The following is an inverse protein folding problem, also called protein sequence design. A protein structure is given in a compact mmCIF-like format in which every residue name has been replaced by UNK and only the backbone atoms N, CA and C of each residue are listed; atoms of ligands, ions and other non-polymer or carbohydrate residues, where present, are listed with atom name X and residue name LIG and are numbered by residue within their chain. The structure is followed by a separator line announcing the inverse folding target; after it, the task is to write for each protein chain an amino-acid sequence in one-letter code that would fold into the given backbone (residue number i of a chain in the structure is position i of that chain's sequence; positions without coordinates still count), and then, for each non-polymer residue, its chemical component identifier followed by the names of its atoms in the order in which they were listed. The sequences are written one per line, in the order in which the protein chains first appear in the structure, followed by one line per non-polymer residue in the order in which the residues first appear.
data_IF_661596974581
#
_entry.id   IF_661596974581
#
_cell.length_a   1.000
_cell.length_b   1.000
_cell.length_c   1.000
_cell.angle_alpha   90.00
_cell.angle_beta   90.00
_cell.angle_gamma   90.00
#
_symmetry.space_group_name_H-M   'P 1'
#
loop_
_entity.id
_entity.type
_entity.pdbx_description
1 polymer ?
#
# COMPACT_ATOMS: atom_id res chain seq x y z
N UNK A 1 1.19 -6.03 -12.78
CA UNK A 1 1.01 -4.51 -11.93
C UNK A 1 2.14 -3.84 -12.59
N UNK A 2 1.92 -2.90 -13.55
CA UNK A 2 2.91 -1.67 -14.43
C UNK A 2 3.57 -1.09 -13.13
N UNK A 3 4.66 -0.58 -13.59
CA UNK A 3 5.80 0.27 -12.49
C UNK A 3 4.96 1.23 -12.06
N UNK A 4 4.13 1.67 -12.72
CA UNK A 4 3.41 3.24 -12.33
C UNK A 4 2.00 3.14 -11.19
N UNK A 5 1.69 1.83 -11.41
CA UNK A 5 0.38 1.41 -10.41
C UNK A 5 0.72 1.53 -8.84
N UNK A 6 2.18 1.04 -8.42
CA UNK A 6 2.31 0.66 -7.43
C UNK A 6 2.79 2.13 -6.43
N UNK A 7 3.38 2.81 -7.26
CA UNK A 7 2.66 4.83 -6.55
C UNK A 7 1.16 5.53 -6.92
N UNK A 8 0.55 4.76 -7.16
CA UNK A 8 -1.28 5.31 -7.30
C UNK A 8 -1.41 5.52 -5.65
N UNK A 9 -1.93 6.76 -5.32
CA UNK A 9 -2.78 7.19 -4.41
C UNK A 9 -3.34 6.14 -3.59
N UNK A 10 -3.26 6.11 -2.29
CA UNK A 10 -4.15 5.16 -1.39
C UNK A 10 -5.36 5.10 -2.08
N UNK A 11 -6.27 6.10 -1.84
CA UNK A 11 -7.45 6.33 -2.20
C UNK A 11 -7.80 5.94 -3.72
N UNK A 12 -7.00 5.83 -4.84
CA UNK A 12 -7.71 5.26 -5.93
C UNK A 12 -7.44 3.71 -5.60
N UNK A 13 -6.21 3.15 -5.22
CA UNK A 13 -6.02 2.09 -4.75
C UNK A 13 -7.58 1.23 -4.13
N UNK A 14 -7.70 1.58 -3.34
CA UNK A 14 -9.21 1.07 -2.22
C UNK A 14 -10.29 1.45 -3.36
N UNK A 15 -10.61 2.45 -4.53
CA UNK A 15 -11.41 2.52 -5.40
C UNK A 15 -11.24 1.47 -6.24
N UNK A 16 -10.25 1.52 -6.75
CA UNK A 16 -10.23 0.04 -7.86
C UNK A 16 -10.04 -1.53 -6.76
N UNK A 17 -10.14 -1.30 -5.82
CA UNK A 17 -10.35 -2.19 -4.43
C UNK A 17 -9.08 -3.57 -4.70
N UNK A 18 -8.39 -2.56 -5.36
CA UNK A 18 -6.91 -3.36 -4.89
C UNK A 18 -6.29 -4.18 -2.94
N UNK A 19 -7.00 -2.84 -2.69
CA UNK A 19 -6.42 -3.15 -0.99
C UNK A 19 -7.45 -3.35 -0.70
N UNK A 20 -7.77 -4.61 0.75
CA UNK A 20 -8.45 -4.02 1.61
C UNK A 20 -8.88 -3.36 2.82
N UNK A 21 -10.39 -3.07 2.83
CA UNK A 21 -10.64 -1.39 3.83
C UNK A 21 -11.94 -2.10 4.97
N UNK A 22 -11.92 -1.73 5.69
CA UNK A 22 -13.22 -2.13 6.99
C UNK A 22 -14.18 -1.09 6.88
N UNK A 23 -15.31 -0.89 7.15
CA UNK A 23 -16.18 0.30 7.68
C UNK A 23 -16.16 0.33 8.67
N UNK A 24 -15.88 1.77 9.62
CA UNK A 24 -16.24 1.83 11.07
C UNK A 24 -17.20 2.89 10.77
N UNK A 25 -18.05 2.33 11.70
CA UNK A 25 -19.52 3.48 11.95
C UNK A 25 -19.39 3.97 13.72
N UNK A 26 -19.27 4.82 13.46
CA UNK A 26 -19.40 5.61 14.61
C UNK A 26 -21.13 6.73 14.60
N UNK A 27 -21.77 6.04 13.65
CA UNK A 27 -22.74 6.98 13.70
C UNK A 27 -23.44 6.96 14.84
N UNK A 28 -23.64 5.45 15.62
CA UNK A 28 -24.56 5.09 16.44
C UNK A 28 -26.05 4.69 16.39
N UNK A 29 -26.24 4.14 14.62
CA UNK A 29 -27.24 4.25 14.32
C UNK A 29 -28.17 5.38 13.62
N UNK A 30 -27.57 6.46 13.40
CA UNK A 30 -27.99 8.01 13.34
C UNK A 30 -27.28 7.95 11.41
N UNK A 31 -28.06 8.41 11.05
CA UNK A 31 -27.51 8.94 9.01
C UNK A 31 -26.13 8.40 9.30
N UNK A 32 -25.53 7.63 8.32
CA UNK A 32 -24.44 6.98 7.97
C UNK A 32 -23.85 7.89 7.26
N UNK A 33 -23.06 8.72 7.30
CA UNK A 33 -21.82 9.51 6.90
C UNK A 33 -20.89 9.27 5.81
N UNK A 34 -20.97 7.89 5.87
CA UNK A 34 -19.95 7.45 5.16
C UNK A 34 -19.82 7.39 3.40
N UNK A 35 -18.90 8.20 3.09
CA UNK A 35 -18.29 8.64 1.94
C UNK A 35 -18.70 7.47 0.54
N UNK A 36 -19.07 7.19 -0.77
CA UNK A 36 -18.93 6.92 -1.75
C UNK A 36 -17.41 6.59 -1.89
N UNK A 37 -17.15 5.21 -2.27
CA UNK A 37 -15.44 5.01 -3.08
C UNK A 37 -15.41 5.44 -4.20
N UNK A 38 -15.35 6.71 -4.36
CA UNK A 38 -15.34 7.56 -5.68
C UNK A 38 -13.42 8.28 -5.69
N UNK A 39 -13.16 7.68 -6.81
CA UNK A 39 -11.35 8.47 -7.16
C UNK A 39 -11.04 10.10 -6.71
N UNK A 40 -12.01 10.47 -6.88
CA UNK A 40 -11.97 11.75 -5.70
C UNK A 40 -11.63 12.35 -4.74
N UNK A 41 -12.58 11.00 -4.10
CA UNK A 41 -12.30 10.87 -2.27
C UNK A 41 -10.57 10.95 -1.92
N UNK A 42 -10.94 12.60 -0.84
CA UNK A 42 -9.73 12.78 -0.23
C UNK A 42 -9.40 12.25 0.62
N UNK A 43 -8.06 11.83 1.52
CA UNK A 43 -8.33 10.85 1.88
C UNK A 43 -8.10 11.32 3.72
N UNK A 44 -8.90 11.49 4.71
CA UNK A 44 -9.12 12.08 5.58
C UNK A 44 -10.19 11.41 6.45
N UNK A 45 -10.56 11.42 7.77
CA UNK A 45 -11.61 11.35 8.72
C UNK A 45 -13.00 12.28 8.08
N UNK A 46 -13.54 12.18 7.49
CA UNK A 46 -14.76 12.96 6.72
C UNK A 46 -15.83 12.53 7.34
N UNK A 47 -16.35 12.87 7.89
CA UNK A 47 -17.73 12.61 8.85
C UNK A 47 -17.23 11.74 10.02
N UNK A 48 -17.95 10.75 10.72
CA UNK A 48 -18.51 10.31 11.73
C UNK A 48 -17.92 8.75 11.05
N UNK A 49 -18.32 8.13 10.03
CA UNK A 49 -18.20 7.00 9.57
C UNK A 49 -17.11 7.10 8.52
N UNK A 50 -15.96 5.98 8.77
CA UNK A 50 -15.16 5.97 8.07
C UNK A 50 -14.38 4.90 7.57
N UNK A 51 -13.74 4.32 6.80
CA UNK A 51 -12.70 3.46 5.75
C UNK A 51 -11.45 3.25 6.92
N UNK A 52 -11.04 2.52 7.35
CA UNK A 52 -10.00 2.08 8.07
C UNK A 52 -9.37 0.99 7.06
N UNK A 53 -8.17 0.88 7.06
CA UNK A 53 -7.38 0.03 6.38
C UNK A 53 -7.03 -0.83 6.89
N UNK A 54 -7.24 -2.43 6.28
CA UNK A 54 -7.02 -3.66 6.58
C UNK A 54 -5.62 -3.80 6.06
N UNK A 55 -4.44 -4.24 7.34
CA UNK A 55 -3.65 -4.79 7.45
C UNK A 55 -3.54 -5.91 6.69
N UNK A 56 -2.59 -6.46 5.67
CA UNK A 56 -2.83 -8.06 5.17
C UNK A 56 -1.60 -8.65 5.45
N UNK A 57 -0.61 -7.79 6.22
CA UNK A 57 0.71 -8.03 6.51
C UNK A 57 1.48 -8.11 5.22
N UNK A 58 0.85 -8.37 3.79
CA UNK A 58 1.79 -7.66 2.96
C UNK A 58 2.13 -6.77 2.41
N UNK A 59 3.57 -5.92 2.47
CA UNK A 59 3.73 -5.13 2.07
C UNK A 59 3.11 -4.72 0.40
N UNK A 60 1.81 -4.41 0.55
CA UNK A 60 1.35 -4.39 -1.40
C UNK A 60 1.36 -3.25 -2.26
N UNK A 61 2.08 -2.01 -1.24
CA UNK A 61 2.42 -1.20 -1.96
C UNK A 61 3.05 0.01 -0.92
N UNK A 62 3.94 1.13 -1.76
CA UNK A 62 5.06 1.82 -0.79
C UNK A 62 4.41 3.00 -0.38
N UNK A 63 3.33 3.04 0.05
CA UNK A 63 2.53 3.53 0.99
C UNK A 63 2.66 3.91 2.11
N UNK A 64 2.75 5.12 3.16
CA UNK A 64 3.25 5.23 4.14
C UNK A 64 2.80 4.39 5.61
N UNK A 65 1.16 3.87 5.00
CA UNK A 65 0.37 2.73 6.19
C UNK A 65 1.01 1.77 5.98
N UNK A 66 1.18 0.81 4.65
CA UNK A 66 1.97 -0.28 4.43
C UNK A 66 3.58 -0.13 5.10
N UNK A 67 4.11 0.76 5.18
CA UNK A 67 5.49 0.64 5.64
C UNK A 67 5.43 1.17 6.90
N UNK A 68 4.88 1.78 7.88
CA UNK A 68 4.62 2.53 9.01
C UNK A 68 4.91 1.39 10.04
N UNK A 69 4.39 -0.12 9.85
CA UNK A 69 4.23 -0.98 10.81
C UNK A 69 5.45 -1.72 11.06
N UNK A 70 6.31 -1.78 9.53
CA UNK A 70 7.26 -2.29 9.27
C UNK A 70 9.16 -1.68 10.09
N UNK A 71 9.72 -2.05 10.45
CA UNK A 71 10.90 -1.40 10.15
C UNK A 71 11.81 -1.05 9.29
N UNK A 72 11.64 -0.35 8.68
CA UNK A 72 11.56 0.34 7.12
C UNK A 72 12.63 0.05 5.97
N UNK A 73 14.09 0.49 7.15
CA UNK A 73 15.75 0.29 7.23
C UNK A 73 15.60 -0.98 7.19
N UNK A 74 15.58 -2.52 7.65
CA UNK A 74 15.64 -3.73 8.18
C UNK A 74 15.34 -4.40 6.82
N UNK A 75 14.24 -4.30 6.00
CA UNK A 75 13.43 -4.51 5.08
C UNK A 75 13.90 -4.72 3.78
N UNK A 76 14.42 -3.14 3.64
CA UNK A 76 15.21 -2.30 2.90
C UNK A 76 16.59 -2.89 2.56
N UNK A 77 17.00 -3.07 3.07
CA UNK A 77 18.58 -3.50 3.70
C UNK A 77 18.73 -5.14 3.26
N UNK A 78 17.42 -5.95 3.68
CA UNK A 78 17.60 -7.22 2.93
C UNK A 78 17.06 -7.13 1.62
N UNK A 79 16.50 -6.61 1.29
CA UNK A 79 15.87 -6.70 -0.23
C UNK A 79 16.85 -5.67 -1.02
N UNK A 80 17.79 -5.00 -0.38
CA UNK A 80 19.01 -4.61 -1.45
C UNK A 80 20.42 -5.67 -1.44
N UNK A 81 20.24 -6.45 -0.28
CA UNK A 81 21.50 -7.31 -0.39
C UNK A 81 20.93 -8.19 -1.10
N UNK A 82 19.60 -8.86 -1.30
CA UNK A 82 18.99 -10.21 -2.28
C UNK A 82 19.67 -9.01 -3.60
N UNK A 83 19.11 -8.42 -4.22
CA UNK A 83 19.27 -7.61 -5.14
C UNK A 83 20.71 -7.37 -6.16
N UNK A 84 21.51 -7.13 -4.94
CA UNK A 84 22.76 -7.51 -5.06
C UNK A 84 23.55 -8.75 -5.33
N UNK A 85 23.19 -9.57 -4.49
CA UNK A 85 23.09 -10.72 -4.82
C UNK A 85 22.93 -11.51 -6.34
N UNK A 86 21.85 -11.42 -6.45
CA UNK A 86 21.55 -11.51 -8.18
C UNK A 86 21.80 -10.68 -9.00
N UNK A 87 22.49 -9.35 -8.47
CA UNK A 87 23.37 -9.10 -9.84
C UNK A 87 25.00 -9.35 -9.98
N UNK A 88 25.45 -9.49 -8.67
CA UNK A 88 26.56 -10.41 -8.84
C UNK A 88 26.47 -11.83 -9.71
N UNK A 89 25.37 -12.94 -9.02
CA UNK A 89 25.34 -13.81 -10.40
C UNK A 89 24.99 -13.77 -11.66
N UNK A 90 24.33 -12.22 -11.60
CA UNK A 90 24.23 -11.85 -13.75
C UNK A 90 25.57 -11.99 -14.11
N UNK A 91 26.30 -11.06 -13.51
CA UNK A 91 27.21 -10.53 -13.58
C UNK A 91 28.71 -11.37 -13.50
N UNK A 92 28.71 -12.41 -13.16
CA UNK A 92 29.31 -13.56 -13.25
C UNK A 92 28.99 -14.50 -13.92
N UNK A 93 27.53 -14.69 -14.36
CA UNK A 93 27.10 -15.37 -15.56
C UNK A 93 27.24 -15.05 -16.80
N UNK A 94 27.56 -13.40 -17.02
CA UNK A 94 27.92 -13.17 -18.12
C UNK A 94 29.76 -13.27 -18.77
N UNK A 95 29.57 -13.91 -19.68
CA UNK A 95 31.27 -13.74 -20.36
C UNK A 95 31.40 -12.27 -20.60
N UNK A 96 32.56 -11.84 -20.26
CA UNK A 96 33.22 -10.34 -20.75
C UNK A 96 33.80 -10.77 -21.88
N UNK A 97 33.51 -10.79 -23.59
CA UNK A 97 33.53 -10.41 -24.53
C UNK A 97 34.74 -9.60 -24.62
#
# INVERSE_FOLDING_TARGET
MSRNDAHAPYRVRVARREVAVRVVHRCGGRDCDLPDLDPAWSTGQIGRCYREFVFTATNVCSCWMCHWHSRPQVRRAALRAELRRAAREWNAAVPID
#
